data_IF_300934244312
#
_entry.id   IF_300934244312
#
_cell.length_a   1.000
_cell.length_b   1.000
_cell.length_c   1.000
_cell.angle_alpha   90.00
_cell.angle_beta   90.00
_cell.angle_gamma   90.00
#
_symmetry.space_group_name_H-M   'P 1'
#
loop_
_entity.id
_entity.type
_entity.pdbx_description
1 polymer ?
#
# COMPACT_ATOMS: atom_id res chain seq x y z
N UNK A 1 16.75 -5.11 16.90
CA UNK A 1 15.89 -5.14 18.03
C UNK A 1 16.15 -5.61 19.11
N UNK A 2 16.88 -6.26 19.90
CA UNK A 2 16.69 -6.70 21.01
C UNK A 2 17.41 -5.58 21.54
N UNK A 3 17.94 -4.79 21.52
CA UNK A 3 18.17 -3.05 21.84
C UNK A 3 17.04 -2.41 21.78
N UNK A 4 16.40 -2.58 21.62
CA UNK A 4 15.18 -1.27 21.54
C UNK A 4 13.80 -2.48 21.86
N UNK A 5 13.88 -3.65 23.09
CA UNK A 5 13.21 -4.79 23.08
C UNK A 5 11.80 -3.64 24.01
N UNK A 6 12.02 -2.88 24.37
CA UNK A 6 10.71 -2.56 25.71
C UNK A 6 10.46 -0.90 24.62
N UNK A 7 10.82 -1.11 23.60
CA UNK A 7 9.93 -0.34 22.87
C UNK A 7 9.47 -0.87 22.09
N UNK A 8 9.33 -2.29 20.99
CA UNK A 8 8.81 -2.61 20.14
C UNK A 8 7.51 -2.41 20.46
N UNK A 9 6.01 -2.22 20.03
CA UNK A 9 5.45 -2.32 19.43
C UNK A 9 4.60 -0.98 20.25
N UNK A 10 5.27 -0.21 20.80
CA UNK A 10 4.71 1.45 21.45
C UNK A 10 5.18 2.13 19.77
N UNK A 11 5.05 3.66 19.96
CA UNK A 11 4.58 4.45 19.10
C UNK A 11 5.92 4.66 18.33
N UNK A 12 6.81 4.55 18.71
CA UNK A 12 8.16 5.04 18.37
C UNK A 12 8.60 4.62 16.85
N UNK A 13 8.17 2.57 16.90
CA UNK A 13 8.90 1.40 16.37
C UNK A 13 7.81 1.51 15.28
N UNK A 14 8.49 0.64 14.04
CA UNK A 14 7.47 0.03 13.10
C UNK A 14 8.36 -1.26 12.80
N UNK A 15 7.69 -2.08 13.35
CA UNK A 15 8.74 -3.78 13.45
C UNK A 15 7.94 -4.61 12.75
N UNK A 16 8.30 -5.06 11.97
CA UNK A 16 7.44 -6.25 11.54
C UNK A 16 7.64 -7.93 12.68
N UNK A 17 6.87 -8.78 12.49
CA UNK A 17 7.13 -10.23 13.02
C UNK A 17 8.32 -11.13 12.85
N UNK A 18 8.85 -11.94 12.76
CA UNK A 18 10.05 -12.92 12.43
C UNK A 18 8.82 -13.87 12.01
N UNK A 19 9.37 -14.79 10.43
CA UNK A 19 9.00 -15.98 9.81
C UNK A 19 8.25 -16.72 10.49
N UNK A 20 8.75 -17.43 11.82
CA UNK A 20 8.76 -18.21 12.51
C UNK A 20 7.07 -18.04 13.01
N UNK A 21 6.87 -17.07 13.37
CA UNK A 21 5.27 -16.76 14.01
C UNK A 21 4.37 -16.84 12.62
N UNK A 22 4.46 -16.09 11.84
CA UNK A 22 3.61 -16.46 10.36
C UNK A 22 3.61 -17.92 9.81
N UNK A 23 4.59 -18.71 10.40
CA UNK A 23 4.22 -19.93 10.19
C UNK A 23 3.80 -20.71 10.61
N UNK A 24 3.90 -20.30 12.27
CA UNK A 24 2.95 -20.54 13.66
C UNK A 24 1.40 -20.70 13.50
N UNK A 25 1.23 -19.26 12.72
CA UNK A 25 0.14 -18.43 12.47
C UNK A 25 -0.83 -19.09 11.29
N UNK A 26 -0.05 -19.28 10.20
CA UNK A 26 -0.49 -20.08 9.28
C UNK A 26 -0.99 -22.17 8.98
N UNK A 27 -0.04 -22.64 10.07
CA UNK A 27 -0.37 -24.04 10.64
C UNK A 27 -2.08 -24.48 10.47
N UNK A 28 -2.03 -25.40 9.70
CA UNK A 28 -1.04 -26.66 8.91
C UNK A 28 -0.93 -26.37 7.42
N UNK A 29 -1.17 -24.83 6.74
CA UNK A 29 -0.84 -24.89 5.60
C UNK A 29 0.53 -23.92 5.65
N UNK A 30 0.59 -24.33 4.57
CA UNK A 30 2.64 -23.85 3.93
C UNK A 30 2.37 -22.47 3.19
N UNK A 31 2.78 -22.34 4.03
CA UNK A 31 3.89 -20.59 3.17
C UNK A 31 2.78 -19.28 4.09
N UNK A 32 2.73 -18.21 3.12
CA UNK A 32 1.98 -17.38 4.12
C UNK A 32 1.53 -16.27 3.05
N UNK A 33 1.33 -15.32 3.04
CA UNK A 33 0.85 -13.40 2.45
C UNK A 33 1.71 -12.97 1.50
N UNK A 34 0.90 -13.18 0.16
CA UNK A 34 1.62 -12.87 -1.17
C UNK A 34 1.91 -14.18 -1.83
N UNK A 35 2.14 -15.48 -1.02
CA UNK A 35 2.46 -16.69 -1.77
C UNK A 35 0.93 -17.34 -2.12
N UNK A 36 1.20 -17.91 -3.39
CA UNK A 36 -0.34 -18.69 -3.52
C UNK A 36 -0.38 -19.96 -2.96
N UNK A 37 -0.04 -20.76 -1.86
CA UNK A 37 -0.12 -21.80 -1.34
C UNK A 37 -1.44 -21.39 -0.24
N UNK A 38 -1.78 -22.50 0.24
CA UNK A 38 -2.99 -22.27 1.02
C UNK A 38 -3.07 -21.51 2.37
N UNK A 39 -1.84 -21.18 3.38
CA UNK A 39 -1.49 -20.46 3.79
C UNK A 39 -1.15 -19.12 3.15
N UNK A 40 -1.20 -18.35 2.30
CA UNK A 40 -1.36 -17.15 1.57
C UNK A 40 -3.07 -16.87 0.95
N UNK A 41 -3.29 -17.86 1.02
CA UNK A 41 -4.99 -17.39 0.17
C UNK A 41 -5.80 -18.55 1.16
N UNK A 42 -5.74 -18.66 2.27
CA UNK A 42 -6.53 -19.40 3.26
C UNK A 42 -6.90 -18.43 4.69
N UNK A 43 -8.25 -17.72 4.33
CA UNK A 43 -8.44 -17.03 6.23
C UNK A 43 -9.92 -17.70 6.52
N UNK A 44 -9.83 -17.22 8.27
CA UNK A 44 -10.93 -18.11 8.57
C UNK A 44 -12.10 -17.15 8.26
N UNK A 45 -13.25 -17.84 7.33
CA UNK A 45 -14.29 -17.27 7.34
C UNK A 45 -15.90 -17.87 8.23
N UNK A 46 -16.30 -16.87 9.00
CA UNK A 46 -17.54 -16.67 9.83
C UNK A 46 -18.83 -15.80 9.38
N UNK A 47 -20.04 -16.69 8.96
CA UNK A 47 -21.20 -16.09 8.29
C UNK A 47 -22.08 -15.77 9.78
N UNK A 48 -22.54 -14.56 9.72
CA UNK A 48 -23.49 -14.62 11.17
C UNK A 48 -24.67 -14.09 10.51
N UNK A 49 -25.97 -14.54 10.35
CA UNK A 49 -27.21 -13.36 10.10
C UNK A 49 -28.27 -14.17 10.78
N UNK A 50 -28.43 -13.80 12.41
CA UNK A 50 -29.61 -14.59 12.98
C UNK A 50 -30.78 -14.56 12.67
N UNK A 51 -31.57 -13.97 11.78
CA UNK A 51 -32.49 -13.59 10.75
C UNK A 51 -32.87 -14.06 9.55
N UNK A 52 -31.86 -14.78 9.31
CA UNK A 52 -31.61 -15.31 7.82
C UNK A 52 -30.93 -16.53 7.66
N UNK A 53 -30.39 -17.26 9.10
CA UNK A 53 -29.66 -18.75 8.81
C UNK A 53 -29.82 -19.11 10.44
N UNK A 54 -30.61 -20.24 10.34
CA UNK A 54 -31.40 -21.11 10.72
C UNK A 54 -30.31 -21.57 11.74
N UNK A 55 -29.22 -22.32 11.03
CA UNK A 55 -27.88 -23.09 11.49
C UNK A 55 -27.62 -22.42 12.69
N UNK A 56 -27.06 -22.92 13.11
CA UNK A 56 -26.06 -22.86 14.90
C UNK A 56 -25.06 -23.49 15.00
N UNK A 57 -23.51 -22.51 14.91
CA UNK A 57 -22.15 -23.47 15.33
C UNK A 57 -22.04 -24.21 14.45
N UNK A 58 -22.48 -24.35 13.26
CA UNK A 58 -22.23 -25.66 12.12
C UNK A 58 -20.82 -25.39 11.59
N UNK A 59 -20.43 -26.02 11.04
CA UNK A 59 -19.22 -25.68 9.67
C UNK A 59 -19.39 -26.31 8.63
N UNK A 60 -19.14 -25.50 7.21
CA UNK A 60 -19.33 -25.84 6.35
C UNK A 60 -17.75 -25.66 5.72
N UNK A 61 -17.87 -27.44 4.66
CA UNK A 61 -16.48 -27.65 4.34
C UNK A 61 -16.43 -27.40 2.48
N UNK A 62 -17.51 -26.92 1.84
CA UNK A 62 -17.90 -26.16 0.10
C UNK A 62 -16.26 -25.89 0.27
N UNK A 63 -15.86 -25.40 -0.65
CA UNK A 63 -14.76 -24.23 -1.15
C UNK A 63 -15.59 -23.30 -1.75
N UNK A 64 -15.05 -22.08 -1.13
CA UNK A 64 -15.62 -20.51 -1.00
C UNK A 64 -13.94 -19.48 -1.54
N UNK A 65 -14.45 -19.18 -1.94
CA UNK A 65 -13.46 -17.82 -2.27
C UNK A 65 -13.64 -16.21 -2.28
N UNK A 66 -12.99 -15.18 -1.81
CA UNK A 66 -13.88 -14.26 -1.50
C UNK A 66 -14.21 -13.44 -3.06
N UNK A 67 -14.50 -14.02 -3.79
CA UNK A 67 -15.30 -13.29 -5.07
C UNK A 67 -16.93 -13.54 -4.61
N UNK A 68 -16.68 -14.67 -3.69
CA UNK A 68 -18.57 -15.35 -3.68
C UNK A 68 -19.28 -14.52 -2.95
N UNK A 69 -18.65 -13.38 -2.30
CA UNK A 69 -19.15 -12.57 -1.24
C UNK A 69 -20.62 -11.86 -2.05
N UNK A 70 -20.01 -10.69 -3.16
CA UNK A 70 -20.97 -10.13 -3.72
C UNK A 70 -22.18 -10.88 -3.99
N UNK A 71 -22.19 -11.77 -4.71
CA UNK A 71 -23.09 -12.85 -4.86
C UNK A 71 -24.05 -13.57 -3.90
N UNK A 72 -23.57 -13.76 -3.15
CA UNK A 72 -24.04 -14.58 -1.88
C UNK A 72 -24.72 -13.29 -1.07
N UNK A 73 -25.03 -11.80 -0.80
CA UNK A 73 -25.40 -10.79 -0.24
C UNK A 73 -26.06 -10.78 -0.94
N UNK A 74 -26.24 -10.25 -3.06
CA UNK A 74 -27.49 -10.24 -3.64
C UNK A 74 -28.44 -11.60 -3.37
N UNK A 75 -28.29 -12.32 -3.27
CA UNK A 75 -28.78 -13.62 -2.98
C UNK A 75 -29.27 -13.37 -2.00
N UNK A 76 -28.90 -13.07 -0.78
CA UNK A 76 -29.96 -12.88 0.48
C UNK A 76 -30.41 -11.85 0.62
N UNK A 77 -30.32 -10.93 -0.29
CA UNK A 77 -31.31 -9.74 -0.66
C UNK A 77 -32.67 -9.93 -1.84
N UNK A 78 -32.17 -10.78 -2.38
CA UNK A 78 -33.46 -11.19 -2.70
C UNK A 78 -33.26 -9.78 -4.58
N UNK A 79 -31.69 -9.46 -4.51
CA UNK A 79 -31.25 -8.33 -5.29
C UNK A 79 -30.49 -9.19 -6.76
N UNK A 80 -31.11 -8.86 -7.65
CA UNK A 80 -30.52 -8.99 -9.15
C UNK A 80 -29.46 -7.95 -9.13
N UNK A 81 -28.42 -8.33 -9.81
CA UNK A 81 -27.00 -7.76 -10.19
C UNK A 81 -27.32 -6.90 -11.24
N UNK A 82 -27.13 -5.29 -10.83
CA UNK A 82 -27.26 -4.78 -12.27
C UNK A 82 -26.64 -4.55 -13.10
N UNK A 83 -26.75 -4.63 -14.56
CA UNK A 83 -26.16 -5.29 -15.68
C UNK A 83 -25.28 -3.56 -16.21
N UNK A 84 -26.05 -2.32 -15.77
CA UNK A 84 -25.10 -0.90 -15.66
C UNK A 84 -25.74 0.13 -14.39
N UNK A 85 -24.99 0.51 -14.06
CA UNK A 85 -24.51 1.51 -12.76
C UNK A 85 -24.15 2.82 -13.22
N UNK A 86 -25.76 3.70 -13.56
CA UNK A 86 -25.19 5.46 -13.96
C UNK A 86 -25.13 5.47 -15.52
N UNK A 87 -24.80 4.50 -16.00
CA UNK A 87 -24.65 4.16 -16.98
C UNK A 87 -23.31 3.93 -17.95
N UNK A 88 -22.54 2.77 -17.12
CA UNK A 88 -21.68 2.85 -17.15
C UNK A 88 -21.87 0.87 -17.30
N UNK A 89 -21.74 -0.21 -18.27
CA UNK A 89 -21.61 -1.10 -17.86
C UNK A 89 -20.56 -1.92 -16.89
N UNK A 90 -21.12 -2.65 -16.10
CA UNK A 90 -20.62 -3.51 -14.99
C UNK A 90 -19.88 -4.52 -15.90
N UNK A 91 -18.99 -5.02 -14.74
CA UNK A 91 -18.06 -6.66 -15.13
C UNK A 91 -19.33 -7.37 -14.47
N UNK A 92 -18.76 -9.07 -15.57
CA UNK A 92 -19.73 -10.04 -14.57
C UNK A 92 -19.03 -10.12 -13.35
N UNK A 93 -20.40 -10.98 -12.64
CA UNK A 93 -19.95 -11.25 -11.31
C UNK A 93 -19.08 -12.47 -11.25
N UNK A 94 -18.19 -12.90 -10.80
CA UNK A 94 -17.52 -14.10 -11.59
C UNK A 94 -17.67 -15.32 -10.51
N UNK A 95 -18.26 -14.96 -8.98
CA UNK A 95 -18.30 -15.66 -7.71
C UNK A 95 -19.47 -16.56 -7.99
N UNK A 96 -19.73 -17.03 -6.57
CA UNK A 96 -21.11 -17.83 -6.71
C UNK A 96 -21.74 -17.90 -5.58
N UNK A 97 -22.97 -17.51 -4.99
CA UNK A 97 -23.05 -17.40 -3.91
C UNK A 97 -23.60 -18.82 -2.74
N UNK A 98 -23.07 -18.52 -1.59
CA UNK A 98 -22.68 -19.34 -0.94
C UNK A 98 -24.32 -19.96 -0.19
N UNK A 99 -25.44 -19.11 -0.23
CA UNK A 99 -26.45 -18.44 0.49
C UNK A 99 -27.16 -20.06 0.50
N UNK A 100 -27.10 -20.81 -0.36
CA UNK A 100 -27.86 -22.35 -0.29
C UNK A 100 -27.13 -23.37 0.65
N UNK A 101 -26.36 -22.61 0.91
CA UNK A 101 -25.25 -23.86 1.44
C UNK A 101 -25.82 -23.35 3.37
N UNK A 102 -26.47 -22.26 3.98
CA UNK A 102 -26.52 -21.61 5.04
C UNK A 102 -27.13 -22.69 5.76
N UNK A 103 -28.53 -23.39 5.27
CA UNK A 103 -29.19 -24.11 6.20
C UNK A 103 -29.34 -25.57 5.62
N UNK A 104 -28.45 -26.19 4.44
CA UNK A 104 -27.99 -27.21 4.19
C UNK A 104 -26.42 -27.34 3.68
N UNK A 105 -25.75 -28.28 5.00
CA UNK A 105 -24.45 -28.64 4.79
C UNK A 105 -24.28 -29.86 3.62
N UNK A 106 -25.39 -30.04 3.20
CA UNK A 106 -25.00 -31.45 2.16
C UNK A 106 -25.27 -30.76 0.87
N UNK A 107 -25.80 -29.46 0.59
CA UNK A 107 -26.24 -29.05 -0.69
C UNK A 107 -24.94 -29.16 -1.78
N UNK A 108 -24.68 -29.18 -2.73
CA UNK A 108 -23.77 -29.23 -3.78
C UNK A 108 -22.87 -28.21 -3.52
N UNK A 109 -21.56 -28.29 -3.84
CA UNK A 109 -20.93 -26.49 -3.79
C UNK A 109 -20.83 -26.25 -5.16
N UNK A 110 -20.96 -24.66 -5.70
CA UNK A 110 -20.96 -24.47 -6.71
C UNK A 110 -19.89 -23.79 -7.75
N UNK A 111 -18.56 -23.48 -6.25
CA UNK A 111 -17.50 -23.71 -6.90
C UNK A 111 -16.64 -24.29 -7.05
N UNK A 112 -16.24 -24.31 -8.52
CA UNK A 112 -15.70 -25.97 -9.16
C UNK A 112 -14.24 -25.71 -9.03
N UNK A 113 -13.77 -23.79 -9.87
CA UNK A 113 -12.61 -23.84 -10.33
C UNK A 113 -12.28 -22.61 -9.74
N UNK A 114 -11.06 -22.40 -9.10
CA UNK A 114 -10.62 -21.02 -8.68
C UNK A 114 -8.88 -20.94 -9.11
N UNK A 115 -8.82 -20.03 -10.22
CA UNK A 115 -7.09 -19.77 -10.48
C UNK A 115 -6.65 -18.59 -9.19
N UNK A 116 -5.39 -18.30 -9.20
CA UNK A 116 -4.62 -17.79 -8.48
C UNK A 116 -3.26 -17.20 -8.85
N UNK A 117 -2.86 -16.08 -8.78
CA UNK A 117 -1.71 -15.67 -9.21
C UNK A 117 -1.03 -14.63 -8.89
N UNK A 118 0.11 -14.30 -7.97
CA UNK A 118 0.40 -12.60 -7.58
C UNK A 118 2.43 -12.78 -7.39
N UNK A 119 2.61 -12.19 -8.45
CA UNK A 119 3.84 -12.07 -9.01
C UNK A 119 4.72 -13.15 -9.38
N UNK A 120 4.17 -14.16 -10.02
CA UNK A 120 4.55 -15.35 -10.88
C UNK A 120 4.29 -16.14 -10.22
N UNK A 121 4.26 -16.22 -9.08
CA UNK A 121 3.88 -17.44 -7.88
C UNK A 121 2.03 -17.56 -8.25
N UNK A 122 1.66 -19.14 -8.93
CA UNK A 122 0.74 -19.64 -9.43
C UNK A 122 0.34 -20.76 -8.70
N UNK A 123 -1.17 -20.39 -8.64
CA UNK A 123 -1.95 -21.87 -8.37
C UNK A 123 -3.21 -22.12 -8.73
N UNK A 124 -3.84 -23.35 -8.88
CA UNK A 124 -5.24 -23.60 -9.50
C UNK A 124 -6.07 -24.49 -8.53
N UNK A 125 -7.49 -24.31 -7.64
CA UNK A 125 -8.19 -25.30 -7.16
C UNK A 125 -8.83 -26.16 -8.23
N UNK A 126 -9.62 -27.35 -8.54
CA UNK A 126 -10.35 -27.37 -9.46
C UNK A 126 -10.80 -29.18 -8.91
N UNK A 127 -12.41 -28.68 -8.59
CA UNK A 127 -12.80 -30.08 -7.70
C UNK A 127 -11.96 -31.09 -7.08
N UNK A 128 -11.02 -30.55 -5.69
CA UNK A 128 -10.38 -30.81 -5.28
C UNK A 128 -9.42 -31.10 -5.07
N UNK A 129 -8.83 -31.23 -6.36
CA UNK A 129 -7.61 -30.78 -6.75
C UNK A 129 -6.69 -29.57 -6.79
N UNK A 130 -5.55 -29.50 -6.68
CA UNK A 130 -4.95 -28.51 -6.48
C UNK A 130 -3.54 -28.31 -6.94
N UNK A 131 -3.06 -27.82 -7.90
CA UNK A 131 -1.96 -27.58 -8.24
C UNK A 131 -1.40 -25.96 -8.12
N UNK A 132 0.05 -25.84 -7.65
CA UNK A 132 0.81 -24.94 -7.32
C UNK A 132 2.31 -24.74 -8.11
N UNK A 133 2.56 -23.48 -8.67
CA UNK A 133 4.15 -23.73 -9.12
C UNK A 133 4.78 -22.45 -8.46
N UNK A 134 5.51 -22.39 -7.53
CA UNK A 134 5.90 -21.25 -6.89
C UNK A 134 7.01 -20.52 -7.47
N UNK A 135 7.11 -19.05 -7.44
CA UNK A 135 8.28 -18.27 -7.72
C UNK A 135 8.33 -17.23 -6.66
N UNK A 136 10.20 -17.12 -6.67
CA UNK A 136 11.02 -18.06 -7.39
C UNK A 136 11.17 -19.52 -6.51
N UNK A 137 10.15 -19.94 -6.09
CA UNK A 137 10.51 -21.66 -5.35
C UNK A 137 10.02 -21.55 -4.06
N UNK A 138 10.34 -22.59 -3.60
CA UNK A 138 9.30 -23.13 -2.12
C UNK A 138 10.05 -22.85 -0.80
N UNK A 139 11.51 -22.03 -1.62
CA UNK A 139 12.21 -21.76 -0.40
C UNK A 139 13.03 -20.35 -0.83
N UNK A 140 13.01 -19.12 -0.95
CA UNK A 140 13.83 -17.62 -1.24
C UNK A 140 15.32 -18.22 -0.69
N UNK A 141 16.01 -18.84 0.17
CA UNK A 141 16.92 -19.24 0.63
C UNK A 141 17.61 -20.19 -0.87
N UNK A 142 17.04 -21.50 -1.27
CA UNK A 142 17.20 -22.47 -1.93
C UNK A 142 16.84 -21.88 -3.13
N UNK A 143 16.15 -20.81 -3.45
CA UNK A 143 15.79 -20.36 -4.80
C UNK A 143 17.36 -19.30 -5.35
N UNK A 144 17.88 -18.70 -3.88
CA UNK A 144 19.18 -17.73 -4.34
C UNK A 144 18.45 -16.52 -4.72
N UNK A 145 16.98 -16.54 -4.54
CA UNK A 145 16.03 -15.17 -5.03
C UNK A 145 14.71 -14.69 -4.20
N UNK A 146 15.09 -13.67 -4.17
CA UNK A 146 13.58 -13.24 -3.34
C UNK A 146 12.32 -12.59 -4.32
N UNK A 147 11.15 -12.25 -3.86
CA UNK A 147 10.24 -12.18 -4.35
C UNK A 147 10.27 -10.73 -5.49
N UNK A 148 9.23 -10.73 -6.48
CA UNK A 148 9.29 -9.85 -7.09
C UNK A 148 10.51 -9.59 -8.11
N UNK A 149 11.55 -10.81 -8.18
CA UNK A 149 11.97 -10.72 -9.08
C UNK A 149 11.71 -11.02 -10.72
N UNK A 150 11.87 -10.05 -11.49
CA UNK A 150 10.89 -10.34 -12.81
C UNK A 150 11.61 -11.50 -13.44
N UNK A 151 10.87 -12.96 -14.15
CA UNK A 151 11.02 -14.08 -14.49
C UNK A 151 11.03 -13.95 -16.12
N UNK A 152 12.64 -14.40 -16.65
CA UNK A 152 13.05 -14.45 -17.73
C UNK A 152 11.92 -15.44 -18.55
N UNK A 153 11.49 -15.01 -19.85
CA UNK A 153 10.78 -16.28 -20.74
C UNK A 153 11.42 -17.77 -20.85
N UNK A 154 12.90 -18.08 -21.17
CA UNK A 154 13.40 -19.59 -20.57
C UNK A 154 13.11 -20.27 -19.09
N UNK A 155 13.49 -18.98 -18.35
CA UNK A 155 13.12 -19.71 -16.66
C UNK A 155 11.00 -20.01 -16.68
N UNK A 156 10.54 -18.81 -17.04
CA UNK A 156 9.37 -19.29 -17.15
C UNK A 156 8.88 -20.46 -17.85
N UNK A 157 9.11 -20.65 -18.89
CA UNK A 157 9.08 -22.29 -19.92
C UNK A 157 9.46 -23.54 -19.08
N UNK A 158 10.66 -23.08 -18.32
CA UNK A 158 11.41 -23.96 -17.34
C UNK A 158 10.77 -24.50 -16.06
N UNK A 159 9.94 -23.32 -15.66
CA UNK A 159 8.99 -23.97 -14.44
C UNK A 159 7.68 -24.80 -14.66
N UNK A 160 7.38 -23.89 -15.82
CA UNK A 160 6.21 -24.66 -16.60
C UNK A 160 6.41 -25.99 -16.32
N UNK A 161 7.30 -26.09 -17.17
CA UNK A 161 8.15 -27.75 -17.43
C UNK A 161 7.97 -28.69 -15.88
N UNK A 162 8.80 -27.89 -15.55
CA UNK A 162 9.09 -28.68 -14.14
C UNK A 162 8.74 -28.15 -12.52
N UNK A 163 8.50 -26.93 -12.71
CA UNK A 163 8.05 -25.88 -10.97
C UNK A 163 6.90 -26.46 -10.96
N UNK A 164 5.68 -27.65 -10.67
CA UNK A 164 4.09 -27.61 -10.65
C UNK A 164 4.38 -28.89 -9.45
N UNK A 165 4.06 -28.45 -7.96
CA UNK A 165 3.10 -29.13 -7.63
C UNK A 165 1.68 -29.53 -7.74
N UNK A 166 1.30 -30.73 -7.58
CA UNK A 166 0.09 -31.46 -7.42
C UNK A 166 -0.53 -31.82 -6.04
N UNK A 167 -1.76 -31.89 -5.38
CA UNK A 167 -2.50 -32.20 -4.40
C UNK A 167 -3.60 -32.52 -4.47
N UNK A 168 -4.14 -33.39 -3.49
CA UNK A 168 -5.15 -33.61 -3.63
C UNK A 168 -6.18 -33.19 -1.99
N UNK A 169 -6.68 -32.12 -2.25
CA UNK A 169 -7.17 -31.48 -1.13
C UNK A 169 -8.20 -31.85 -0.32
N UNK A 170 -9.08 -32.43 -0.79
CA UNK A 170 -9.98 -32.90 -0.07
C UNK A 170 -9.29 -34.48 0.75
N UNK A 171 -8.83 -34.97 0.32
CA UNK A 171 -7.93 -36.03 1.35
C UNK A 171 -6.45 -35.21 2.02
N UNK A 172 -5.67 -34.62 1.43
CA UNK A 172 -4.64 -34.27 2.00
C UNK A 172 -5.00 -31.99 2.00
N UNK A 173 -5.74 -32.01 3.12
CA UNK A 173 -6.05 -30.28 2.59
C UNK A 173 -5.06 -29.74 3.01
N UNK A 174 -3.58 -30.07 3.82
CA UNK A 174 -2.56 -29.02 4.35
C UNK A 174 -1.60 -29.40 3.00
N UNK A 175 -1.38 -30.24 2.15
CA UNK A 175 -0.36 -30.29 0.75
C UNK A 175 0.30 -30.53 1.09
N UNK A 176 0.36 -31.96 1.90
CA UNK A 176 2.02 -32.25 2.09
C UNK A 176 2.56 -33.50 1.37
N UNK A 177 1.67 -33.75 0.76
CA UNK A 177 2.19 -34.82 -0.20
C UNK A 177 2.07 -34.75 -1.82
N UNK A 178 2.89 -34.43 -2.39
CA UNK A 178 2.82 -34.06 -3.58
C UNK A 178 3.15 -35.06 -4.75
N UNK A 179 1.82 -35.28 -5.36
CA UNK A 179 1.04 -35.85 -6.09
C UNK A 179 1.50 -36.16 -7.78
N UNK A 180 2.68 -34.71 -7.87
CA UNK A 180 2.58 -34.78 -8.95
C UNK A 180 3.67 -35.94 -10.06
N UNK A 181 4.45 -36.61 -9.79
CA UNK A 181 5.17 -37.66 -10.01
C UNK A 181 3.91 -38.42 -10.88
N UNK A 182 3.23 -38.97 -9.55
CA UNK A 182 2.56 -39.98 -9.91
C UNK A 182 1.63 -39.89 -10.63
N UNK A 183 0.56 -38.43 -10.47
CA UNK A 183 -0.47 -38.07 -11.28
C UNK A 183 -0.20 -37.55 -12.54
N UNK A 184 0.69 -37.26 -13.68
CA UNK A 184 0.93 -36.06 -14.65
C UNK A 184 0.20 -36.03 -15.82
N UNK A 185 -0.92 -36.96 -15.71
CA UNK A 185 -1.78 -36.95 -16.59
C UNK A 185 -2.83 -35.41 -16.12
N UNK A 186 -3.48 -35.85 -14.36
CA UNK A 186 -3.77 -34.63 -13.74
C UNK A 186 -3.28 -33.18 -13.64
N UNK A 187 -1.83 -33.85 -13.70
CA UNK A 187 -0.93 -32.05 -13.46
C UNK A 187 -1.14 -31.35 -15.04
N UNK A 188 -1.33 -32.17 -16.03
CA UNK A 188 -0.81 -31.35 -17.20
C UNK A 188 -2.86 -30.67 -17.27
N UNK A 189 -3.46 -31.63 -16.95
CA UNK A 189 -5.04 -31.05 -17.29
C UNK A 189 -4.85 -29.95 -16.06
N UNK A 190 -4.73 -29.94 -14.61
CA UNK A 190 -4.74 -28.46 -13.95
C UNK A 190 -4.07 -27.33 -14.67
N UNK A 191 -2.73 -27.74 -14.96
CA UNK A 191 -1.80 -26.27 -15.36
C UNK A 191 -2.46 -25.85 -16.98
N UNK A 192 -3.29 -26.85 -17.63
CA UNK A 192 -3.99 -26.24 -18.45
C UNK A 192 -5.14 -25.19 -18.28
N UNK A 193 -6.00 -25.93 -17.47
CA UNK A 193 -7.60 -24.88 -16.33
C UNK A 193 -7.21 -23.75 -16.12
N UNK A 194 -5.51 -23.89 -15.36
CA UNK A 194 -4.79 -22.64 -15.11
C UNK A 194 -4.55 -21.54 -16.45
N UNK A 195 -4.33 -21.99 -17.54
CA UNK A 195 -3.67 -20.81 -18.36
C UNK A 195 -5.24 -20.70 -19.05
N UNK A 196 -6.14 -21.21 -19.52
CA UNK A 196 -7.44 -20.95 -19.67
C UNK A 196 -7.91 -20.01 -18.61
N UNK A 197 -8.12 -20.51 -17.49
CA UNK A 197 -8.78 -19.06 -16.60
C UNK A 197 -7.92 -17.74 -16.12
N UNK A 198 -6.50 -17.97 -16.50
CA UNK A 198 -5.31 -16.72 -16.13
C UNK A 198 -5.92 -15.55 -17.85
N UNK A 199 -6.10 -16.47 -18.78
CA UNK A 199 -6.87 -16.16 -20.35
C UNK A 199 -8.12 -15.10 -19.90
N UNK A 200 -9.00 -15.96 -19.75
CA UNK A 200 -10.33 -15.31 -19.34
C UNK A 200 -10.22 -13.85 -18.55
N UNK A 201 -9.39 -13.69 -17.32
CA UNK A 201 -9.02 -12.35 -16.78
C UNK A 201 -8.12 -11.68 -16.38
N UNK A 202 -7.63 -12.01 -17.81
CA UNK A 202 -5.98 -10.58 -18.41
C UNK A 202 -4.92 -10.97 -17.30
N UNK A 203 -4.81 -11.92 -16.84
CA UNK A 203 -3.62 -11.86 -15.82
C UNK A 203 -2.51 -12.79 -17.00
N UNK A 204 -1.99 -12.48 -18.38
CA UNK A 204 -1.21 -12.63 -19.59
C UNK A 204 -0.82 -11.43 -19.48
N UNK A 205 0.59 -11.04 -19.68
CA UNK A 205 1.96 -11.89 -19.78
C UNK A 205 2.13 -12.04 -17.88
N UNK A 206 2.77 -13.33 -17.46
CA UNK A 206 3.22 -13.80 -15.78
C UNK A 206 4.43 -12.72 -15.44
N UNK A 207 3.87 -12.04 -14.47
CA UNK A 207 4.77 -11.01 -14.28
C UNK A 207 5.39 -11.00 -12.88
N UNK A 208 6.77 -11.37 -12.57
CA UNK A 208 7.05 -11.61 -11.46
C UNK A 208 7.93 -10.54 -10.82
N UNK A 209 7.69 -8.93 -11.52
CA UNK A 209 8.00 -7.71 -10.91
C UNK A 209 7.39 -7.41 -9.87
N UNK A 210 7.66 -6.80 -8.87
CA UNK A 210 7.65 -6.29 -7.51
C UNK A 210 7.54 -4.94 -7.45
N UNK A 211 8.82 -4.39 -7.09
CA UNK A 211 9.43 -2.94 -6.58
C UNK A 211 8.91 -2.33 -8.41
N UNK A 212 9.69 -3.00 -9.08
CA UNK A 212 9.32 -2.27 -10.51
C UNK A 212 7.57 -1.64 -10.68
N UNK A 213 6.94 -2.94 -10.28
CA UNK A 213 5.55 -2.54 -10.44
C UNK A 213 4.68 -1.17 -9.32
N UNK A 214 5.32 -1.49 -8.10
CA UNK A 214 5.07 -0.21 -7.08
C UNK A 214 5.47 0.70 -7.99
N UNK A 215 6.78 1.38 -8.67
CA UNK A 215 7.14 2.67 -9.12
C UNK A 215 6.63 2.47 -10.47
N UNK A 216 5.67 2.13 -11.37
CA UNK A 216 5.12 1.93 -12.83
C UNK A 216 3.93 3.00 -12.69
N UNK A 217 4.03 3.78 -13.15
CA UNK A 217 2.24 4.87 -13.39
C UNK A 217 1.28 4.14 -13.71
N UNK A 218 0.66 3.83 -12.57
CA UNK A 218 -0.95 3.14 -13.13
C UNK A 218 -2.17 3.72 -14.10
N UNK A 219 -2.47 3.47 -14.64
CA UNK A 219 -3.55 4.36 -15.57
C UNK A 219 -4.57 5.01 -14.86
N UNK A 220 -5.07 5.94 -15.00
CA UNK A 220 -5.97 6.75 -14.09
C UNK A 220 -7.32 6.67 -15.03
N UNK A 221 -8.41 6.42 -13.90
CA UNK A 221 -9.79 6.88 -14.30
C UNK A 221 -10.17 8.55 -14.85
N UNK A 222 -9.37 9.07 -13.85
CA UNK A 222 -9.61 10.43 -13.98
C UNK A 222 -8.79 10.85 -14.44
N UNK A 223 -8.60 12.14 -15.21
CA UNK A 223 -7.61 13.49 -15.63
C UNK A 223 -6.57 13.89 -14.50
N UNK A 224 -5.57 13.40 -15.22
CA UNK A 224 -3.90 14.08 -14.14
C UNK A 224 -4.42 15.50 -13.26
N UNK A 225 -4.22 15.08 -12.14
CA UNK A 225 -4.11 16.42 -11.27
C UNK A 225 -3.02 17.07 -10.83
N UNK A 226 -2.59 18.33 -11.26
CA UNK A 226 -1.69 18.76 -10.67
C UNK A 226 -1.51 19.57 -9.76
N UNK A 227 -2.79 19.71 -8.98
CA UNK A 227 -3.43 20.81 -7.73
C UNK A 227 -4.06 19.58 -6.99
N UNK A 228 -4.16 19.64 -5.32
CA UNK A 228 -4.84 18.94 -4.49
C UNK A 228 -5.15 19.82 -3.18
N UNK A 229 -6.17 19.77 -2.84
CA UNK A 229 -7.09 20.52 -2.18
C UNK A 229 -7.62 19.89 -1.06
N UNK A 230 -7.03 20.20 0.11
CA UNK A 230 -7.51 19.09 1.46
C UNK A 230 -8.13 20.05 2.85
N UNK A 231 -9.07 19.87 3.47
CA UNK A 231 -9.68 20.62 4.89
C UNK A 231 -9.27 20.22 6.14
N UNK A 232 -9.33 20.76 7.11
CA UNK A 232 -8.93 20.27 8.48
C UNK A 232 -10.42 19.23 8.63
N UNK A 233 -10.07 18.64 9.88
CA UNK A 233 -11.41 17.81 10.13
C UNK A 233 -12.21 16.56 9.36
N UNK A 234 -10.94 15.85 8.59
CA UNK A 234 -11.19 14.87 7.68
C UNK A 234 -10.91 14.14 7.75
N UNK A 235 -11.19 12.48 7.48
CA UNK A 235 -10.42 11.38 7.50
C UNK A 235 -9.07 11.40 6.79
N UNK A 236 -8.38 10.64 7.24
CA UNK A 236 -6.93 10.17 6.51
C UNK A 236 -6.85 9.83 5.10
N UNK A 237 -7.02 10.82 4.27
CA UNK A 237 -6.39 10.29 2.90
C UNK A 237 -5.37 9.11 2.29
N UNK A 238 -6.29 8.22 1.66
CA UNK A 238 -4.88 7.33 1.81
C UNK A 238 -3.79 7.42 0.36
N UNK A 239 -2.34 6.72 0.15
CA UNK A 239 -1.25 7.32 -0.85
C UNK A 239 -2.25 7.33 -1.77
N UNK A 240 -2.95 6.30 -2.36
CA UNK A 240 -3.19 6.25 -4.23
C UNK A 240 -4.61 6.71 -4.19
N UNK A 241 -5.02 7.88 -3.71
CA UNK A 241 -5.83 8.83 -3.29
C UNK A 241 -5.34 10.37 -3.60
N UNK A 242 -3.95 10.32 -3.14
CA UNK A 242 -3.08 11.72 -2.57
C UNK A 242 -2.06 12.39 -3.67
N UNK A 243 -1.59 13.50 -4.00
CA UNK A 243 -0.83 13.96 -4.78
C UNK A 243 0.69 13.24 -4.98
N UNK A 244 1.57 12.58 -5.81
CA UNK A 244 2.53 12.18 -6.00
C UNK A 244 3.45 13.26 -5.95
N UNK A 245 4.25 13.06 -4.37
CA UNK A 245 5.32 13.92 -3.96
C UNK A 245 6.78 13.52 -4.78
N UNK A 246 7.11 12.17 -4.69
CA UNK A 246 8.57 11.48 -5.23
C UNK A 246 9.13 11.50 -6.09
N UNK A 247 10.47 12.04 -6.30
CA UNK A 247 11.08 12.46 -6.68
C UNK A 247 11.13 13.58 -7.60
N UNK A 248 10.06 14.75 -7.32
CA UNK A 248 9.61 15.93 -8.07
C UNK A 248 10.08 17.07 -7.14
N UNK A 249 10.00 18.08 -8.19
CA UNK A 249 9.56 19.69 -7.57
C UNK A 249 8.80 20.09 -7.46
N UNK A 250 8.10 20.40 -5.89
CA UNK A 250 6.36 20.60 -5.88
C UNK A 250 6.57 21.61 -4.64
N UNK A 251 5.30 21.64 -4.29
CA UNK A 251 4.91 23.01 -3.08
C UNK A 251 3.70 22.45 -2.07
N UNK A 252 3.54 23.02 -1.05
CA UNK A 252 2.24 22.46 0.22
C UNK A 252 2.18 23.97 0.83
N UNK A 253 0.93 24.36 0.54
CA UNK A 253 0.98 25.75 0.76
C UNK A 253 -0.32 25.66 1.96
N UNK A 254 -0.51 25.80 2.91
CA UNK A 254 -1.59 25.89 3.96
C UNK A 254 -1.74 27.18 4.64
N UNK A 255 -3.14 27.85 4.27
CA UNK A 255 -3.63 29.30 4.50
C UNK A 255 -4.36 28.67 5.82
N UNK A 256 -3.44 29.97 7.03
CA UNK A 256 -3.91 29.57 8.02
C UNK A 256 -4.49 31.22 8.92
N UNK A 257 -5.02 30.94 10.04
CA UNK A 257 -5.17 32.16 11.22
C UNK A 257 -4.51 31.70 12.58
N UNK A 258 -3.51 32.98 12.49
CA UNK A 258 -2.29 32.61 13.79
C UNK A 258 -3.32 33.24 15.13
N UNK A 259 -3.50 33.12 15.98
CA UNK A 259 -4.14 33.38 17.26
C UNK A 259 -2.89 34.33 17.81
N UNK A 260 -4.10 35.68 18.47
CA UNK A 260 -3.00 36.30 19.59
C UNK A 260 -2.52 35.45 20.83
N UNK A 261 -1.25 35.39 20.58
CA UNK A 261 -0.24 34.57 21.30
C UNK A 261 0.69 33.30 20.35
N UNK A 262 0.21 33.26 19.48
CA UNK A 262 0.90 32.48 18.40
C UNK A 262 -0.02 31.06 18.40
N UNK A 263 0.44 29.93 17.56
CA UNK A 263 0.35 28.75 17.26
C UNK A 263 1.14 27.94 17.18
N UNK A 264 0.57 26.25 17.87
CA UNK A 264 1.69 24.90 17.84
C UNK A 264 1.02 24.34 17.31
N UNK A 265 1.34 23.17 16.48
CA UNK A 265 0.57 21.98 16.00
C UNK A 265 1.03 21.80 14.48
N UNK A 266 -0.08 20.48 13.68
CA UNK A 266 0.69 20.03 12.82
C UNK A 266 -0.29 20.97 11.26
N UNK A 267 -0.05 21.13 10.37
CA UNK A 267 -0.65 22.19 8.91
C UNK A 267 -0.94 20.66 8.36
N UNK A 268 -0.09 19.80 7.92
CA UNK A 268 -0.71 18.85 7.25
C UNK A 268 0.23 17.72 7.70
N UNK A 269 0.67 16.15 7.91
CA UNK A 269 1.28 15.15 7.28
C UNK A 269 1.06 13.71 7.18
N UNK A 270 2.00 13.10 6.54
CA UNK A 270 1.68 12.32 5.79
C UNK A 270 2.44 10.95 6.16
N UNK A 271 2.09 9.75 6.15
CA UNK A 271 3.08 8.46 7.10
C UNK A 271 3.02 9.01 8.20
N UNK A 272 4.38 8.16 9.08
CA UNK A 272 4.33 7.95 10.40
C UNK A 272 6.25 7.77 10.56
N UNK A 273 6.22 7.06 11.65
CA UNK A 273 7.88 6.64 12.20
C UNK A 273 8.84 5.84 11.32
N UNK A 274 7.77 4.82 9.78
CA UNK A 274 8.34 4.26 9.13
C UNK A 274 8.97 5.40 8.01
N UNK A 275 8.70 6.38 7.63
CA UNK A 275 8.53 7.55 6.73
C UNK A 275 7.67 8.12 6.33
N UNK A 276 7.35 9.32 6.02
CA UNK A 276 7.05 10.33 5.67
C UNK A 276 7.42 11.86 5.62
N UNK A 277 6.08 12.86 5.40
CA UNK A 277 6.54 14.26 6.28
C UNK A 277 5.68 14.92 6.51
N UNK A 278 5.92 16.14 7.25
CA UNK A 278 5.07 16.95 8.11
C UNK A 278 5.74 18.58 7.72
N UNK A 279 4.43 19.05 7.92
CA UNK A 279 5.04 20.54 7.81
C UNK A 279 3.88 20.76 9.15
N UNK A 280 4.53 21.98 9.91
CA UNK A 280 4.07 22.26 11.27
C UNK A 280 4.35 23.20 11.90
N UNK A 281 3.65 23.55 13.29
CA UNK A 281 4.08 24.71 13.58
C UNK A 281 4.66 24.51 14.78
N UNK A 282 6.32 24.56 15.69
CA UNK A 282 6.46 24.98 16.66
C UNK A 282 7.43 25.32 17.23
N UNK A 283 7.46 26.18 18.90
CA UNK A 283 7.87 27.51 18.98
C UNK A 283 7.80 28.45 18.23
N UNK A 284 6.59 28.71 17.99
CA UNK A 284 5.84 29.94 16.34
C UNK A 284 6.60 29.38 15.36
N UNK A 285 7.36 28.94 14.98
CA UNK A 285 8.16 28.52 13.86
C UNK A 285 7.57 27.93 12.64
N UNK A 286 7.20 27.97 11.51
CA UNK A 286 7.22 26.71 10.45
C UNK A 286 8.31 26.06 10.22
N UNK A 287 8.29 24.36 10.19
CA UNK A 287 9.11 24.02 10.00
C UNK A 287 8.60 22.75 9.06
N UNK A 288 9.47 22.20 8.40
CA UNK A 288 9.04 20.61 7.29
C UNK A 288 10.32 19.85 7.80
N UNK A 289 9.57 18.77 8.14
CA UNK A 289 10.31 17.45 8.32
C UNK A 289 10.18 16.16 7.07
N UNK A 290 11.22 15.50 6.57
CA UNK A 290 11.50 14.49 5.99
C UNK A 290 11.45 13.20 6.66
N UNK A 291 10.79 12.29 6.71
CA UNK A 291 11.68 11.01 7.01
C UNK A 291 11.57 10.42 6.42
N UNK A 292 13.40 10.15 6.35
CA UNK A 292 13.64 9.16 5.41
C UNK A 292 13.77 7.78 6.61
N UNK A 293 12.60 7.05 6.25
CA UNK A 293 12.54 5.50 6.82
C UNK A 293 13.21 5.63 8.41
N UNK A 294 12.87 6.39 9.49
CA UNK A 294 13.97 6.74 10.37
C UNK A 294 15.28 6.73 10.49
N UNK A 295 16.10 6.68 9.33
CA UNK A 295 17.47 6.54 9.64
C UNK A 295 18.01 8.20 9.26
N UNK A 296 17.00 8.84 8.77
CA UNK A 296 17.30 10.52 9.04
C UNK A 296 16.48 11.63 8.94
N UNK A 297 16.22 12.38 9.68
CA UNK A 297 15.03 13.53 9.51
C UNK A 297 15.90 14.62 9.03
N UNK A 298 15.25 14.86 7.66
CA UNK A 298 15.80 16.10 6.85
C UNK A 298 14.93 17.32 7.38
N UNK A 299 15.26 18.28 8.03
CA UNK A 299 14.84 19.38 8.79
C UNK A 299 15.24 20.65 8.00
N UNK A 300 13.91 21.91 7.71
CA UNK A 300 14.29 22.88 7.55
C UNK A 300 13.56 23.85 8.36
N UNK A 301 13.91 24.68 9.28
CA UNK A 301 13.31 25.47 10.24
C UNK A 301 12.95 26.85 9.41
N UNK A 302 12.19 27.50 10.14
CA UNK A 302 12.18 29.49 9.55
C UNK A 302 12.98 29.95 9.98
N UNK A 303 13.35 31.39 10.20
CA UNK A 303 14.16 31.87 11.17
C UNK A 303 13.43 33.16 11.99
N UNK A 304 12.40 32.80 12.01
CA UNK A 304 10.87 34.15 12.62
C UNK A 304 10.08 33.69 13.14
N UNK A 305 9.36 33.79 14.07
CA UNK A 305 7.98 33.03 14.77
C UNK A 305 7.28 33.98 13.60
N UNK A 306 6.31 33.21 13.63
CA UNK A 306 4.82 33.86 13.29
C UNK A 306 4.18 35.03 13.31
N UNK A 307 3.71 35.82 12.91
CA UNK A 307 2.81 36.55 13.82
C UNK A 307 1.67 36.30 13.36
N UNK A 308 0.62 37.14 14.96
CA UNK A 308 -0.92 36.83 14.78
C UNK A 308 -1.63 37.46 13.67
N UNK A 309 -2.76 36.89 12.88
CA UNK A 309 -3.54 37.26 11.78
C UNK A 309 -2.94 36.04 10.66
N UNK A 310 -4.13 36.37 9.69
CA UNK A 310 -4.12 35.27 8.08
C UNK A 310 -2.76 35.45 7.72
N UNK A 311 -2.04 34.05 7.26
CA UNK A 311 -0.49 34.12 6.72
C UNK A 311 -0.98 32.65 5.45
N UNK A 312 -0.47 32.82 4.59
CA UNK A 312 0.53 31.79 3.76
C UNK A 312 1.64 31.39 4.21
N UNK A 313 1.21 30.05 4.58
CA UNK A 313 2.44 28.91 5.17
C UNK A 313 3.21 28.31 4.19
N UNK A 314 3.93 28.43 3.52
CA UNK A 314 4.57 27.56 2.23
C UNK A 314 5.96 26.43 2.41
N UNK A 315 6.15 25.65 1.78
CA UNK A 315 6.98 24.64 1.66
C UNK A 315 7.33 24.47 0.02
N UNK A 316 8.59 24.11 -0.17
CA UNK A 316 8.96 24.37 -1.71
C UNK A 316 9.95 23.36 -1.43
N UNK A 317 10.20 22.31 -2.39
CA UNK A 317 11.27 21.56 -2.73
C UNK A 317 11.43 21.42 -3.96
N UNK A 318 12.69 21.80 -4.66
CA UNK A 318 13.21 22.23 -5.90
C UNK A 318 13.99 20.76 -6.06
N UNK A 319 13.73 20.17 -6.78
CA UNK A 319 14.84 18.77 -7.11
C UNK A 319 16.43 19.36 -8.08
N UNK A 320 17.27 19.03 -7.09
CA UNK A 320 18.54 19.52 -7.84
C UNK A 320 19.20 18.03 -8.07
N UNK A 321 19.10 16.87 -7.47
CA UNK A 321 19.87 15.97 -8.64
C UNK A 321 18.90 14.91 -8.84
N UNK A 322 19.21 13.65 -9.46
CA UNK A 322 18.66 12.08 -9.69
C UNK A 322 18.41 11.58 -8.41
N UNK A 323 17.22 10.80 -8.39
CA UNK A 323 17.43 9.38 -7.85
C UNK A 323 18.65 8.67 -7.98
N UNK A 324 19.06 8.22 -6.75
CA UNK A 324 20.00 6.83 -6.39
C UNK A 324 19.34 5.33 -6.01
N UNK A 325 18.23 4.87 -7.34
CA UNK A 325 17.24 4.12 -6.55
C UNK A 325 17.87 2.61 -6.04
N UNK A 326 18.98 2.40 -6.60
CA UNK A 326 19.91 1.36 -6.45
C UNK A 326 20.62 1.49 -5.03
N UNK A 327 20.93 2.22 -4.18
CA UNK A 327 21.36 2.89 -2.84
C UNK A 327 19.84 3.32 -1.83
N UNK A 328 18.70 3.41 -2.09
CA UNK A 328 17.77 3.71 -1.83
C UNK A 328 17.62 5.07 -1.22
N UNK A 329 17.82 5.89 -2.15
CA UNK A 329 18.20 7.44 -2.16
C UNK A 329 17.20 8.00 -3.36
N UNK A 330 16.19 9.01 -2.59
CA UNK A 330 15.33 9.38 -3.41
C UNK A 330 16.07 10.88 -3.96
N UNK A 331 15.46 11.63 -5.08
CA UNK A 331 16.24 12.75 -5.39
C UNK A 331 16.43 13.97 -4.42
N UNK A 332 17.72 14.55 -4.52
CA UNK A 332 18.47 15.41 -3.77
C UNK A 332 17.99 16.45 -4.00
N UNK A 333 17.82 17.52 -3.32
CA UNK A 333 16.58 18.88 -3.76
C UNK A 333 17.05 19.97 -2.48
N UNK A 334 16.35 21.29 -2.58
CA UNK A 334 16.35 21.75 -1.97
C UNK A 334 14.84 22.54 -1.14
N UNK A 335 15.19 22.45 0.11
CA UNK A 335 13.80 22.67 1.16
C UNK A 335 13.92 24.10 1.10
N UNK A 336 12.62 24.43 1.01
CA UNK A 336 12.50 26.19 1.29
C UNK A 336 11.27 26.66 1.97
N UNK A 337 10.95 27.51 2.65
CA UNK A 337 10.07 27.88 3.70
C UNK A 337 9.92 29.56 3.38
N UNK A 338 8.53 29.39 3.18
CA UNK A 338 8.24 30.72 2.70
C UNK A 338 7.02 31.42 3.76
N UNK A 339 6.65 32.36 4.39
CA UNK A 339 5.77 32.68 5.08
C UNK A 339 5.45 34.37 4.08
N UNK A 340 4.07 34.15 4.06
CA UNK A 340 3.41 35.21 3.00
C UNK A 340 4.66 35.72 1.37
N UNK A 341 5.14 33.74 0.93
CA UNK A 341 5.94 34.21 -0.51
C UNK A 341 6.93 34.92 -0.34
N UNK A 342 7.51 35.09 1.16
CA UNK A 342 9.11 35.57 1.64
C UNK A 342 9.68 34.67 2.30
N UNK A 343 10.79 34.24 1.58
CA UNK A 343 12.03 33.50 2.46
C UNK A 343 12.20 33.09 3.45
N UNK A 344 11.88 32.38 4.56
CA UNK A 344 12.36 32.60 5.83
C UNK A 344 13.17 31.10 6.39
N UNK A 345 13.22 30.52 5.80
CA UNK A 345 13.99 29.23 5.98
C UNK A 345 14.43 27.62 4.51
N UNK A 346 15.67 27.85 4.45
CA UNK A 346 16.11 27.01 3.42
C UNK A 346 17.15 26.06 4.05
N UNK A 347 16.98 24.80 3.30
CA UNK A 347 18.20 23.56 3.41
C UNK A 347 18.14 22.87 2.29
N UNK A 348 19.32 22.29 2.27
CA UNK A 348 19.69 21.30 0.99
C UNK A 348 19.90 20.04 1.54
N UNK A 349 18.48 19.21 1.04
CA UNK A 349 18.56 18.02 1.67
C UNK A 349 19.29 16.82 0.18
N UNK A 350 20.44 16.42 0.92
CA UNK A 350 21.19 15.57 -0.04
C UNK A 350 20.37 14.44 -0.52
N UNK A 351 19.35 14.07 0.24
CA UNK A 351 18.62 12.82 -0.50
C UNK A 351 17.05 12.72 -0.12
N UNK A 352 16.45 12.23 -0.69
CA UNK A 352 15.09 11.89 0.03
C UNK A 352 14.40 10.57 -0.20
N UNK A 353 13.20 10.00 0.39
CA UNK A 353 12.59 8.81 0.54
C UNK A 353 12.47 8.42 -0.89
N UNK A 354 13.02 7.34 -1.61
CA UNK A 354 12.67 6.80 -3.04
C UNK A 354 11.61 6.79 -3.52
N UNK A 355 10.60 5.31 -2.94
CA UNK A 355 9.92 4.70 -3.34
C UNK A 355 8.23 4.79 -2.54
N UNK A 356 8.47 5.26 -1.49
CA UNK A 356 6.90 5.08 -0.62
C UNK A 356 7.48 5.80 0.68
N UNK A 357 6.78 6.57 0.83
CA UNK A 357 6.67 7.85 2.25
C UNK A 357 5.59 7.62 3.30
N UNK A 358 6.46 6.13 3.55
CA UNK A 358 5.78 5.30 4.89
C UNK A 358 5.29 3.78 4.17
N UNK A 359 4.35 3.20 4.73
CA UNK A 359 3.49 2.10 4.42
C UNK A 359 2.07 2.38 5.54
N UNK A 360 2.04 2.82 6.73
CA UNK A 360 0.71 2.91 7.45
C UNK A 360 0.68 4.46 7.40
N UNK A 361 0.21 5.05 6.82
CA UNK A 361 -0.36 6.38 6.76
C UNK A 361 -0.93 6.98 6.02
N UNK A 362 -1.18 8.19 6.04
CA UNK A 362 -2.23 8.95 4.98
C UNK A 362 -2.23 10.20 5.30
N UNK A 363 -2.92 11.46 4.79
CA UNK A 363 -2.57 12.59 4.41
C UNK A 363 -3.49 13.26 4.99
N UNK A 364 -3.13 13.82 6.92
CA UNK A 364 -4.06 14.26 7.22
C UNK A 364 -3.74 16.06 7.73
N UNK A 365 -4.76 16.93 8.02
CA UNK A 365 -4.75 18.25 7.71
C UNK A 365 -5.07 18.73 9.44
N UNK A 366 -4.42 19.15 9.76
CA UNK A 366 -4.42 19.80 11.40
C UNK A 366 -3.89 19.22 12.29
N UNK A 367 -3.49 18.10 12.24
CA UNK A 367 -2.52 16.94 13.42
C UNK A 367 -2.05 16.26 12.54
N UNK A 368 -1.36 15.45 13.40
CA UNK A 368 -0.50 13.81 13.37
C UNK A 368 -1.23 12.97 13.69
N UNK A 369 -2.19 12.08 13.85
CA UNK A 369 -3.52 11.41 14.58
C UNK A 369 -2.51 9.83 14.74
N UNK A 370 -1.85 9.39 13.99
CA UNK A 370 -0.92 8.09 14.04
C UNK A 370 0.49 8.26 14.89
N UNK A 371 1.29 7.36 14.64
CA UNK A 371 2.58 7.35 14.86
C UNK A 371 3.27 9.05 14.54
N UNK A 372 3.84 9.59 15.24
CA UNK A 372 4.24 10.55 15.04
C UNK A 372 5.62 10.69 13.65
N UNK A 373 5.31 11.61 12.91
CA UNK A 373 6.42 11.68 11.77
C UNK A 373 7.83 11.97 12.08
N UNK A 374 8.21 12.19 12.98
CA UNK A 374 9.43 12.75 13.32
C UNK A 374 9.51 13.07 15.24
N UNK A 375 10.69 12.67 15.61
CA UNK A 375 10.97 13.22 17.12
C UNK A 375 10.41 14.24 17.67
N UNK A 376 10.13 15.41 17.01
CA UNK A 376 10.29 16.65 17.55
C UNK A 376 9.16 17.29 17.98
N UNK A 377 7.81 16.16 17.75
CA UNK A 377 6.89 16.61 18.39
C UNK A 377 5.54 15.20 19.02
N UNK A 378 4.95 15.47 19.85
CA UNK A 378 4.22 14.30 20.43
C UNK A 378 3.06 14.42 19.26
N UNK A 379 2.44 13.53 18.47
CA UNK A 379 1.19 12.81 17.93
C UNK A 379 -0.01 13.04 19.52
N UNK A 380 -0.98 13.66 19.27
CA UNK A 380 -1.78 14.14 17.46
C UNK A 380 -1.04 15.97 17.60
N UNK A 381 -0.43 16.46 18.04
CA UNK A 381 0.50 17.78 17.99
C UNK A 381 -1.16 18.69 16.97
N UNK A 382 -1.90 18.56 17.74
CA UNK A 382 -3.40 19.33 17.11
C UNK A 382 -2.85 20.96 16.91
N UNK A 383 -3.40 21.27 15.71
CA UNK A 383 -2.90 22.70 15.04
C UNK A 383 -4.09 23.85 15.72
N UNK A 384 -3.64 24.34 16.62
CA UNK A 384 -4.36 25.24 17.71
C UNK A 384 -4.75 26.84 17.34
N UNK A 385 -4.61 26.96 15.95
CA UNK A 385 -5.04 28.05 14.60
C UNK A 385 -5.75 27.35 13.90
N UNK A 386 -6.35 28.02 12.97
CA UNK A 386 -7.35 27.96 12.32
C UNK A 386 -6.63 27.57 10.93
N UNK A 387 -7.11 26.40 10.34
CA UNK A 387 -6.60 25.75 9.11
C UNK A 387 -8.03 26.48 7.88
N UNK A 388 -7.53 26.89 7.20
CA UNK A 388 -8.57 26.96 5.94
C UNK A 388 -8.49 25.99 4.77
N UNK A 389 -7.19 25.42 4.33
CA UNK A 389 -7.41 24.46 3.56
C UNK A 389 -5.27 24.50 3.41
N UNK A 390 -5.13 23.50 3.14
CA UNK A 390 -3.87 22.71 2.18
C UNK A 390 -3.56 22.54 1.11
N UNK A 391 -3.23 23.27 0.03
CA UNK A 391 -2.76 22.64 -1.34
C UNK A 391 -1.69 22.07 -1.78
N UNK A 392 -1.46 21.47 -2.56
CA UNK A 392 -0.67 20.90 -2.88
C UNK A 392 -0.32 20.93 -4.73
N UNK A 393 1.08 21.90 -4.67
CA UNK A 393 1.02 22.23 -6.51
C UNK A 393 1.92 21.04 -7.12
N UNK A 394 2.16 20.48 -8.14
CA UNK A 394 2.84 19.34 -8.60
C UNK A 394 3.53 19.86 -10.01
N UNK A 395 3.11 21.13 -10.41
CA UNK A 395 3.09 22.00 -11.34
C UNK A 395 4.85 21.85 -12.05
N UNK A 396 5.78 21.86 -10.77
CA UNK A 396 7.39 22.57 -10.74
C UNK A 396 7.46 23.86 -10.43
N UNK A 397 6.15 24.42 -11.00
CA UNK A 397 6.07 26.00 -10.40
C UNK A 397 6.45 26.53 -8.91
N UNK A 398 7.73 27.18 -8.62
CA UNK A 398 8.31 27.32 -7.27
C UNK A 398 8.38 28.98 -7.54
N UNK A 399 8.47 29.39 -6.22
CA UNK A 399 8.29 31.19 -6.23
C UNK A 399 9.85 31.24 -6.53
N UNK A 400 10.22 32.27 -7.89
CA UNK A 400 10.86 32.96 -8.33
C UNK A 400 11.63 34.18 -7.13
N UNK A 401 12.73 33.45 -6.47
CA UNK A 401 13.54 34.73 -5.30
C UNK A 401 14.74 35.16 -6.24
N UNK A 402 14.46 36.76 -7.02
CA UNK A 402 15.39 37.02 -7.94
C UNK A 402 16.67 37.28 -6.61
N UNK A 403 16.48 37.79 -5.62
CA UNK A 403 17.26 38.29 -4.74
C UNK A 403 18.30 36.88 -3.75
N UNK A 404 17.08 35.76 -3.73
CA UNK A 404 18.04 34.79 -3.06
C UNK A 404 19.00 34.69 -4.25
N UNK A 405 18.35 34.08 -5.59
CA UNK A 405 19.16 34.19 -6.30
C UNK A 405 20.70 34.70 -6.98
N UNK A 406 20.46 36.38 -6.75
CA UNK A 406 21.96 36.76 -6.38
C UNK A 406 22.46 36.85 -5.40
N UNK A 407 22.16 36.93 -4.29
CA UNK A 407 22.95 36.41 -3.03
C UNK A 407 23.75 34.59 -3.17
N UNK A 408 22.92 33.72 -3.76
CA UNK A 408 23.48 32.61 -4.17
C UNK A 408 24.54 33.07 -5.35
N UNK A 409 24.80 33.59 -6.04
CA UNK A 409 25.95 33.88 -7.08
C UNK A 409 26.64 34.52 -6.45
N UNK A 410 26.53 35.79 -5.84
CA UNK A 410 27.51 36.28 -4.80
C UNK A 410 28.71 35.20 -3.81
N UNK A 411 27.56 34.64 -3.25
CA UNK A 411 27.96 33.84 -2.10
C UNK A 411 28.75 32.34 -2.99
N UNK A 412 28.87 32.26 -4.38
CA UNK A 412 29.41 31.08 -4.96
C UNK A 412 31.02 32.12 -5.63
N UNK A 413 31.21 33.26 -5.59
CA UNK A 413 32.73 34.16 -5.86
C UNK A 413 33.27 34.17 -4.82
#
# INVERSE_FOLDING_TARGET
NLAAIDEIGGPTTFNHYAWGWTWAGNTPFRRWKRETYRGGISDPFIVHWPAGIKAKNEVRRHFAHAIDMVPTILDALDIEAPTTIRGVTQAPIEGFSLAHTFDDATAAGKHHTQYFEMMGHRSIYHDGWRAVCPWPGPSFTEAGAFFGKPIPADTLTEIDATGWELYHVDEDWAENHNLAAENRARLIEMIATWYVEAGKYNVMPVDGRGVQRFAEERPQLTADRSRYTFYPHTQAVPFNAGPRLLNRSHSITAEVEIPEGGAEGVLVSYGGTDGGYTLFVQDGLLQYVQNYVARDYLHVKADKPLTAGRHELRFEFEVTGEPDFAHGKGAAGRAQLYVDRKLTGQSDFPHTTPLSLGLTGGITVGADPGAPVCPFYRAPFEFTGIIHQVTFDLSGELIEDDEATMRRVMARQ
#
